data_IF_922898995616
#
_entry.id   IF_922898995616
#
_cell.length_a   1.000
_cell.length_b   1.000
_cell.length_c   1.000
_cell.angle_alpha   90.00
_cell.angle_beta   90.00
_cell.angle_gamma   90.00
#
_symmetry.space_group_name_H-M   'P 1'
#
loop_
_entity.id
_entity.type
_entity.pdbx_description
1 polymer ?
#
# COMPACT_ATOMS: atom_id res chain seq x y z
N UNK A 1 6.82 -1.20 -29.89
CA UNK A 1 7.23 -2.52 -30.77
C UNK A 1 6.98 -3.70 -29.79
N UNK A 2 6.60 -4.50 -29.55
CA UNK A 2 7.29 -6.09 -28.43
C UNK A 2 8.20 -6.54 -29.59
N UNK A 3 9.38 -6.85 -29.36
CA UNK A 3 10.21 -7.90 -29.99
C UNK A 3 9.68 -8.76 -29.88
N UNK A 4 10.09 -9.61 -31.21
CA UNK A 4 9.97 -11.58 -31.21
C UNK A 4 10.71 -12.35 -30.24
N UNK A 5 11.86 -11.76 -30.33
CA UNK A 5 12.80 -12.16 -28.82
C UNK A 5 12.34 -12.37 -27.63
N UNK A 6 12.28 -11.41 -27.61
CA UNK A 6 11.55 -11.00 -25.99
C UNK A 6 10.14 -11.82 -25.72
N UNK A 7 9.32 -11.56 -26.53
CA UNK A 7 8.30 -12.46 -26.35
C UNK A 7 8.91 -14.34 -26.00
N UNK A 8 9.52 -14.44 -27.25
CA UNK A 8 9.85 -16.16 -26.63
C UNK A 8 10.54 -16.55 -25.22
N UNK A 9 11.43 -15.19 -25.44
CA UNK A 9 12.33 -15.24 -23.93
C UNK A 9 11.78 -15.47 -22.71
N UNK A 10 10.48 -14.24 -22.70
CA UNK A 10 9.63 -14.24 -21.74
C UNK A 10 8.91 -15.85 -21.70
N UNK A 11 8.81 -16.57 -22.52
CA UNK A 11 8.09 -17.63 -22.42
C UNK A 11 8.84 -18.34 -21.85
N UNK A 12 10.15 -18.65 -22.83
CA UNK A 12 11.50 -19.64 -22.13
C UNK A 12 11.53 -19.48 -20.99
N UNK A 13 11.34 -18.42 -19.90
CA UNK A 13 11.86 -18.23 -18.35
C UNK A 13 10.47 -18.21 -17.66
N UNK A 14 9.70 -18.79 -18.47
CA UNK A 14 8.00 -19.06 -17.53
C UNK A 14 7.85 -17.92 -16.77
N UNK A 15 7.68 -16.68 -17.38
CA UNK A 15 7.24 -15.37 -16.83
C UNK A 15 6.02 -15.00 -17.32
N UNK A 16 5.02 -14.39 -16.58
CA UNK A 16 3.79 -14.28 -17.03
C UNK A 16 4.01 -12.98 -18.22
N UNK A 17 3.58 -13.22 -19.42
CA UNK A 17 2.99 -12.57 -20.39
C UNK A 17 2.52 -10.85 -20.15
N UNK A 18 2.79 -9.72 -20.67
CA UNK A 18 1.82 -8.56 -20.13
C UNK A 18 0.99 -8.56 -21.46
N UNK A 19 -0.07 -8.01 -21.33
CA UNK A 19 -1.31 -8.08 -22.44
C UNK A 19 -0.59 -7.91 -23.73
N UNK A 20 0.53 -6.62 -23.76
CA UNK A 20 1.11 -6.29 -25.35
C UNK A 20 1.94 -7.58 -26.07
N UNK A 21 2.49 -8.40 -25.04
CA UNK A 21 3.32 -9.43 -25.36
C UNK A 21 2.25 -10.86 -25.49
N UNK A 22 1.27 -10.64 -25.20
CA UNK A 22 0.44 -11.80 -25.35
C UNK A 22 -0.49 -11.20 -26.41
N UNK A 23 -1.05 -9.96 -26.60
CA UNK A 23 -1.63 -9.47 -28.05
C UNK A 23 -0.35 -9.72 -29.17
N UNK A 24 0.88 -9.72 -28.74
CA UNK A 24 2.15 -9.85 -30.27
C UNK A 24 1.88 -11.15 -30.59
N UNK A 25 2.10 -12.18 -29.45
CA UNK A 25 2.27 -13.42 -29.61
C UNK A 25 0.41 -14.25 -30.01
N UNK A 26 -0.37 -13.50 -29.81
CA UNK A 26 -1.59 -13.89 -30.70
C UNK A 26 -1.57 -13.54 -32.17
N UNK A 27 -0.91 -12.40 -32.95
CA UNK A 27 -0.55 -11.73 -34.05
C UNK A 27 0.34 -12.50 -35.30
N UNK A 28 1.28 -12.87 -34.31
CA UNK A 28 2.42 -12.75 -35.02
C UNK A 28 2.51 -14.39 -35.18
N UNK A 29 2.62 -14.59 -36.03
CA UNK A 29 2.72 -15.87 -37.07
C UNK A 29 3.93 -16.96 -36.74
N UNK A 30 5.07 -16.04 -36.83
CA UNK A 30 6.68 -16.37 -36.31
C UNK A 30 6.55 -17.16 -34.94
N UNK A 31 6.13 -16.05 -33.65
CA UNK A 31 5.86 -16.24 -32.23
C UNK A 31 4.61 -17.24 -32.16
N UNK A 32 3.82 -17.51 -32.57
CA UNK A 32 3.10 -18.81 -32.83
C UNK A 32 3.57 -20.22 -32.79
N UNK A 33 4.29 -20.15 -34.13
CA UNK A 33 5.05 -21.44 -34.78
C UNK A 33 5.85 -21.80 -33.54
N UNK A 34 6.68 -20.71 -32.97
CA UNK A 34 7.86 -20.96 -31.74
C UNK A 34 7.21 -21.69 -30.57
N UNK A 35 6.39 -21.19 -29.95
CA UNK A 35 5.72 -20.91 -28.62
C UNK A 35 5.53 -22.45 -28.80
N UNK A 36 5.04 -23.14 -28.83
CA UNK A 36 5.37 -24.95 -28.54
C UNK A 36 6.33 -25.62 -28.42
N UNK A 37 7.47 -25.26 -29.36
CA UNK A 37 8.91 -25.68 -28.86
C UNK A 37 9.61 -24.89 -28.12
N UNK A 38 9.33 -23.32 -27.35
CA UNK A 38 10.04 -22.90 -26.15
C UNK A 38 9.85 -23.41 -24.82
N UNK A 39 8.32 -23.78 -24.93
CA UNK A 39 7.33 -24.14 -23.77
C UNK A 39 8.00 -25.63 -23.37
N UNK A 40 8.06 -26.47 -24.58
CA UNK A 40 8.67 -27.84 -24.79
C UNK A 40 10.17 -27.50 -23.77
N UNK A 41 11.28 -26.89 -24.21
CA UNK A 41 12.27 -26.45 -23.71
C UNK A 41 11.80 -26.56 -22.55
N UNK A 42 11.44 -25.03 -22.19
CA UNK A 42 10.86 -24.68 -20.61
C UNK A 42 10.23 -25.99 -20.25
N UNK A 43 9.87 -26.96 -20.11
CA UNK A 43 9.28 -27.85 -19.38
C UNK A 43 10.33 -29.01 -18.96
N UNK A 44 11.20 -29.34 -20.33
CA UNK A 44 13.13 -29.97 -20.38
C UNK A 44 13.36 -29.53 -19.47
N UNK A 45 14.17 -28.32 -19.03
CA UNK A 45 14.91 -27.55 -18.27
C UNK A 45 14.59 -27.66 -17.26
N UNK A 46 12.82 -27.63 -17.14
CA UNK A 46 12.43 -27.77 -15.74
C UNK A 46 12.31 -29.26 -15.17
N UNK A 47 12.44 -29.73 -15.94
CA UNK A 47 12.08 -31.54 -15.28
C UNK A 47 13.89 -31.83 -15.17
N UNK A 48 15.16 -31.36 -15.39
CA UNK A 48 15.87 -31.51 -15.19
C UNK A 48 16.35 -31.57 -14.06
N UNK A 49 17.23 -32.88 -13.19
CA UNK A 49 17.57 -33.12 -11.83
C UNK A 49 17.83 -31.68 -11.13
N UNK A 50 17.69 -30.96 -10.37
CA UNK A 50 18.42 -30.10 -9.31
C UNK A 50 19.09 -30.63 -7.87
N UNK A 51 20.34 -30.39 -8.35
CA UNK A 51 20.61 -30.92 -6.82
C UNK A 51 20.33 -30.67 -5.11
N UNK A 52 20.34 -30.91 -4.65
CA UNK A 52 19.02 -30.32 -2.94
C UNK A 52 20.12 -29.37 -2.85
N UNK A 53 19.51 -27.95 -2.96
CA UNK A 53 20.50 -27.08 -1.87
C UNK A 53 20.49 -27.32 -0.57
N UNK A 54 21.50 -26.78 -0.15
CA UNK A 54 22.05 -26.52 1.06
C UNK A 54 21.41 -26.19 1.78
N UNK A 55 21.27 -26.60 3.54
CA UNK A 55 19.93 -26.43 4.17
C UNK A 55 20.20 -24.55 4.48
N UNK A 56 21.56 -24.42 4.78
CA UNK A 56 21.27 -23.04 4.88
C UNK A 56 21.05 -21.73 4.11
N UNK A 57 20.95 -22.74 2.76
CA UNK A 57 20.98 -21.29 1.22
C UNK A 57 19.99 -20.84 1.44
N UNK A 58 18.51 -20.76 1.55
CA UNK A 58 17.82 -20.09 2.00
C UNK A 58 17.66 -19.44 2.64
N UNK A 59 18.40 -19.53 4.47
CA UNK A 59 18.48 -18.40 4.99
C UNK A 59 19.42 -17.43 5.02
N UNK A 60 20.51 -17.43 4.01
CA UNK A 60 21.42 -16.96 3.64
C UNK A 60 21.02 -15.96 2.44
N UNK A 61 20.60 -16.53 1.39
CA UNK A 61 20.18 -15.53 0.72
C UNK A 61 18.76 -14.86 0.75
N UNK A 62 18.03 -15.38 2.10
CA UNK A 62 17.05 -13.98 2.59
C UNK A 62 17.35 -12.88 3.34
N UNK A 63 18.61 -13.59 4.07
CA UNK A 63 19.30 -12.25 4.67
C UNK A 63 20.05 -11.49 4.21
N UNK A 64 20.42 -12.08 2.99
CA UNK A 64 21.60 -11.09 2.11
C UNK A 64 20.34 -10.10 1.30
N UNK A 65 19.14 -10.66 0.88
CA UNK A 65 18.31 -10.01 0.06
C UNK A 65 16.99 -9.11 0.93
N UNK A 66 17.40 -9.32 2.78
CA UNK A 66 16.76 -9.03 2.92
C UNK A 66 17.02 -7.12 3.02
N UNK A 67 17.90 -6.21 2.72
CA UNK A 67 17.80 -4.96 2.21
C UNK A 67 16.87 -4.41 1.52
N UNK A 68 16.62 -5.69 0.11
CA UNK A 68 16.40 -5.02 -1.19
C UNK A 68 14.66 -5.32 -0.49
N UNK A 69 14.58 -6.77 -0.01
CA UNK A 69 12.94 -6.87 0.07
C UNK A 69 12.30 -5.54 0.98
N UNK A 70 13.30 -5.20 1.93
CA UNK A 70 13.02 -4.21 3.08
C UNK A 70 12.60 -2.94 1.94
N UNK A 71 13.29 -2.78 1.00
CA UNK A 71 13.27 -1.29 0.35
C UNK A 71 12.67 -1.45 -0.92
N UNK A 72 11.72 -3.03 -1.22
CA UNK A 72 10.92 -3.09 -2.21
C UNK A 72 9.60 -2.92 -1.26
N UNK A 73 9.35 -4.08 -0.30
CA UNK A 73 8.39 -3.48 1.06
C UNK A 73 7.82 -2.00 0.79
N UNK A 74 9.04 -1.23 1.18
CA UNK A 74 8.31 0.37 1.26
C UNK A 74 7.70 1.04 0.50
N UNK A 75 8.49 0.49 -1.06
CA UNK A 75 7.77 1.02 -2.04
C UNK A 75 6.48 0.56 -2.05
N UNK A 76 6.01 -0.70 -1.94
CA UNK A 76 5.07 -1.20 -2.57
C UNK A 76 3.74 -0.81 -1.71
N UNK A 77 3.68 -0.80 -0.25
CA UNK A 77 3.10 -0.46 1.34
C UNK A 77 3.13 1.12 1.01
N UNK A 78 3.73 2.40 0.15
CA UNK A 78 3.82 3.76 0.18
C UNK A 78 1.90 3.95 -0.58
N UNK A 79 1.23 3.16 -1.64
CA UNK A 79 0.28 3.52 -2.35
C UNK A 79 -1.03 2.94 -1.40
N UNK A 80 -0.80 2.00 -0.72
CA UNK A 80 -1.89 1.78 0.31
C UNK A 80 -2.02 2.21 1.42
N UNK A 81 -0.51 2.67 1.60
CA UNK A 81 -1.08 4.24 3.42
C UNK A 81 -1.03 5.51 2.87
N UNK A 82 -0.61 5.64 1.89
CA UNK A 82 -1.10 7.00 1.60
C UNK A 82 -2.76 6.87 0.60
N UNK A 83 -3.35 5.82 -0.12
CA UNK A 83 -5.17 5.81 0.50
C UNK A 83 -5.67 5.54 1.67
N UNK A 84 -5.36 5.05 2.74
CA UNK A 84 -5.63 4.84 3.58
C UNK A 84 -5.25 6.57 4.36
N UNK A 85 -4.18 6.78 4.40
CA UNK A 85 -4.50 8.55 4.46
C UNK A 85 -5.26 9.00 4.09
N UNK A 86 -5.27 8.96 2.96
CA UNK A 86 -6.52 9.80 2.27
C UNK A 86 -7.78 9.77 2.53
N UNK A 87 -7.85 8.39 2.78
CA UNK A 87 -9.23 8.02 3.02
C UNK A 87 -10.06 8.34 4.76
N UNK A 88 -9.30 8.66 5.25
CA UNK A 88 -8.86 9.17 7.29
C UNK A 88 -8.83 10.72 6.81
N UNK A 89 -7.89 12.00 6.04
CA UNK A 89 -7.94 12.95 6.02
C UNK A 89 -9.53 13.93 5.15
N UNK A 90 -10.15 12.91 4.33
CA UNK A 90 -10.98 13.49 3.73
C UNK A 90 -12.09 14.19 4.76
N UNK A 91 -12.79 13.04 5.61
CA UNK A 91 -13.65 14.18 6.86
C UNK A 91 -13.62 14.98 6.86
N UNK A 92 -12.03 14.98 7.60
CA UNK A 92 -11.80 15.82 8.64
C UNK A 92 -11.57 17.23 7.86
N UNK A 93 -11.48 17.75 7.09
CA UNK A 93 -12.00 19.30 6.63
C UNK A 93 -13.49 19.92 6.83
N UNK A 94 -14.44 18.60 6.74
CA UNK A 94 -16.24 18.75 6.98
C UNK A 94 -16.34 18.67 8.39
N UNK A 95 -15.58 17.82 9.00
CA UNK A 95 -15.75 18.21 10.44
C UNK A 95 -15.28 19.21 11.22
N UNK A 96 -13.96 20.03 10.41
CA UNK A 96 -13.55 21.29 11.21
C UNK A 96 -14.19 22.13 10.94
N UNK A 97 -14.73 22.53 9.58
CA UNK A 97 -16.16 22.91 8.99
C UNK A 97 -16.99 23.37 9.74
N UNK A 98 -17.86 21.91 9.90
CA UNK A 98 -18.85 22.28 10.86
C UNK A 98 -18.80 22.75 11.87
N UNK A 99 -17.58 22.36 12.68
CA UNK A 99 -17.23 22.44 14.29
C UNK A 99 -16.72 24.10 14.50
N UNK A 100 -16.63 24.75 13.18
CA UNK A 100 -15.58 25.83 13.32
C UNK A 100 -17.31 27.03 13.13
N UNK A 101 -18.13 26.37 12.33
CA UNK A 101 -19.66 27.01 12.12
C UNK A 101 -20.68 26.92 13.66
N UNK A 102 -20.41 25.73 14.07
CA UNK A 102 -21.11 25.54 15.46
C UNK A 102 -20.31 26.13 16.46
N UNK A 103 -19.44 26.63 16.52
CA UNK A 103 -18.44 27.50 17.47
C UNK A 103 -18.57 28.75 17.43
N UNK A 104 -19.11 29.28 15.99
CA UNK A 104 -19.13 30.41 15.96
C UNK A 104 -20.86 30.55 16.16
N UNK A 105 -21.60 29.83 15.90
CA UNK A 105 -23.00 30.20 15.93
C UNK A 105 -22.87 30.48 17.69
N UNK A 106 -22.76 29.28 18.36
CA UNK A 106 -22.77 29.34 19.76
C UNK A 106 -22.01 30.60 20.46
N UNK A 107 -21.08 31.10 19.42
CA UNK A 107 -20.52 32.33 20.72
C UNK A 107 -21.13 33.22 19.92
N UNK A 108 -22.04 33.68 18.86
CA UNK A 108 -22.95 34.74 18.63
C UNK A 108 -24.05 34.52 19.62
N UNK A 109 -24.44 33.63 19.90
CA UNK A 109 -26.18 33.44 20.51
C UNK A 109 -25.26 33.54 22.30
N UNK A 110 -23.98 33.05 22.98
CA UNK A 110 -24.18 33.46 24.03
C UNK A 110 -23.26 35.02 24.33
N UNK A 111 -23.07 35.74 23.64
CA UNK A 111 -22.68 37.11 23.73
C UNK A 111 -23.74 38.06 23.41
N UNK A 112 -25.06 37.52 23.30
CA UNK A 112 -26.42 37.93 23.15
C UNK A 112 -26.75 38.04 24.62
N UNK A 113 -26.46 37.00 25.77
CA UNK A 113 -27.07 36.44 26.93
C UNK A 113 -25.92 37.02 27.69
N UNK A 114 -24.39 36.51 27.53
CA UNK A 114 -23.60 36.69 28.67
C UNK A 114 -22.43 37.66 28.01
N UNK A 115 -21.64 38.43 29.19
CA UNK A 115 -20.53 39.17 29.25
C UNK A 115 -19.04 38.25 28.01
N UNK A 116 -19.08 39.27 27.20
CA UNK A 116 -18.17 38.87 25.68
C UNK A 116 -16.44 37.92 26.53
N UNK A 117 -16.25 38.10 27.50
CA UNK A 117 -14.96 37.81 27.92
C UNK A 117 -15.19 36.10 28.78
N UNK A 118 -16.39 35.90 29.13
CA UNK A 118 -16.97 34.66 29.44
C UNK A 118 -17.61 33.59 28.67
N UNK A 119 -18.37 34.27 27.52
CA UNK A 119 -18.66 33.27 26.17
C UNK A 119 -17.42 32.86 25.13
N UNK A 120 -15.96 33.49 25.49
CA UNK A 120 -14.75 33.63 24.64
C UNK A 120 -13.88 32.34 25.26
N UNK A 121 -13.89 32.20 26.41
CA UNK A 121 -13.24 31.34 27.72
C UNK A 121 -13.93 30.14 27.45
N UNK A 122 -15.52 29.95 27.32
CA UNK A 122 -16.16 28.58 27.47
C UNK A 122 -15.97 27.68 26.06
N UNK A 123 -15.85 29.16 24.87
CA UNK A 123 -15.39 28.41 23.76
C UNK A 123 -14.03 28.42 23.07
N UNK A 124 -13.37 28.72 23.81
CA UNK A 124 -11.81 28.21 23.40
C UNK A 124 -11.51 27.05 24.54
N UNK A 125 -11.87 26.77 25.60
CA UNK A 125 -12.02 26.13 26.07
C UNK A 125 -12.40 24.69 25.31
N UNK A 126 -13.36 24.40 25.07
CA UNK A 126 -14.31 23.51 23.78
C UNK A 126 -13.76 23.17 22.74
N UNK A 127 -13.02 24.18 22.26
CA UNK A 127 -12.38 24.27 20.79
C UNK A 127 -11.00 23.41 21.28
N UNK A 128 -10.78 23.66 22.57
CA UNK A 128 -9.31 23.00 22.58
C UNK A 128 -9.16 22.00 23.11
N UNK A 129 -10.45 21.50 23.97
CA UNK A 129 -10.36 19.78 23.88
C UNK A 129 -11.01 18.76 23.00
N UNK A 130 -11.68 19.20 21.84
CA UNK A 130 -12.00 19.08 20.36
C UNK A 130 -10.81 18.76 19.79
N UNK A 131 -9.94 20.20 19.48
CA UNK A 131 -8.78 19.25 19.07
C UNK A 131 -8.02 18.69 19.84
N UNK A 132 -7.62 19.07 21.06
CA UNK A 132 -6.71 17.55 21.95
C UNK A 132 -7.78 16.13 21.18
N UNK A 133 -8.81 15.82 21.47
CA UNK A 133 -9.64 14.36 21.11
C UNK A 133 -9.34 14.29 19.40
N UNK A 134 -9.24 14.99 18.50
CA UNK A 134 -9.25 14.83 17.24
C UNK A 134 -7.36 14.52 16.91
N UNK A 135 -6.45 15.42 17.57
CA UNK A 135 -5.39 15.17 17.53
C UNK A 135 -5.12 13.56 17.95
N UNK A 136 -5.30 13.14 19.32
CA UNK A 136 -5.30 11.63 19.89
C UNK A 136 -5.73 10.88 18.78
N UNK A 137 -6.83 11.20 18.55
CA UNK A 137 -7.76 10.02 17.55
C UNK A 137 -7.10 9.96 16.27
N UNK A 138 -6.98 10.64 15.61
CA UNK A 138 -6.16 10.94 14.05
C UNK A 138 -4.32 10.58 14.42
N UNK A 139 -3.81 10.89 15.55
CA UNK A 139 -2.36 10.15 15.71
C UNK A 139 -2.63 8.95 16.26
N UNK A 140 -3.47 8.12 16.48
CA UNK A 140 -3.72 6.73 16.83
C UNK A 140 -3.75 5.82 16.06
N UNK A 141 -4.68 5.91 14.50
CA UNK A 141 -4.36 5.80 13.28
C UNK A 141 -2.84 5.04 12.91
N UNK A 142 -2.34 6.00 12.36
CA UNK A 142 -0.78 5.15 12.36
C UNK A 142 -0.23 4.20 12.86
N UNK A 143 -0.37 4.62 14.43
CA UNK A 143 0.25 3.54 15.61
C UNK A 143 -0.15 2.24 15.20
N UNK A 144 -1.67 2.17 15.42
CA UNK A 144 -2.39 0.86 15.17
C UNK A 144 -2.02 0.20 13.85
N UNK A 145 -2.10 0.83 12.57
CA UNK A 145 -1.82 0.21 11.54
C UNK A 145 -0.84 -0.26 11.64
N UNK A 146 0.54 0.15 12.15
CA UNK A 146 1.66 -0.48 12.03
C UNK A 146 1.51 -1.66 13.04
N UNK A 147 0.64 -1.53 14.29
CA UNK A 147 0.65 -2.96 15.16
C UNK A 147 -0.11 -3.56 14.41
N UNK A 148 -0.95 -3.81 13.55
CA UNK A 148 -1.59 -4.58 12.81
C UNK A 148 -1.07 -5.31 11.59
N UNK A 149 0.10 -4.54 11.21
CA UNK A 149 1.37 -4.75 10.18
C UNK A 149 1.86 -6.17 10.75
N UNK A 150 2.07 -5.88 12.10
CA UNK A 150 3.45 -6.52 12.57
C UNK A 150 2.95 -7.73 13.23
N UNK A 151 1.50 -7.63 13.82
CA UNK A 151 0.87 -9.15 14.05
C UNK A 151 0.43 -9.93 12.94
N UNK A 152 0.03 -9.51 11.87
CA UNK A 152 -0.19 -10.65 10.70
C UNK A 152 1.47 -10.66 10.10
N UNK A 153 2.18 -10.47 10.15
CA UNK A 153 3.49 -11.11 9.88
C UNK A 153 3.78 -12.16 10.66
N UNK A 154 3.20 -11.87 12.02
CA UNK A 154 4.12 -12.88 13.23
C UNK A 154 2.83 -14.03 13.19
N UNK A 155 1.59 -13.71 12.96
CA UNK A 155 0.39 -14.73 12.52
C UNK A 155 1.20 -15.84 11.17
N UNK A 156 1.96 -14.89 10.21
CA UNK A 156 2.05 -15.72 9.32
C UNK A 156 3.87 -16.61 9.04
N UNK A 157 4.30 -16.39 10.35
CA UNK A 157 6.04 -17.30 10.15
C UNK A 157 5.57 -18.19 11.74
N UNK A 158 4.46 -18.39 12.59
CA UNK A 158 3.95 -19.27 13.14
C UNK A 158 3.49 -20.56 12.46
#
# INVERSE_FOLDING_TARGET
MTDCDETLTTLLFGRALDRDAAAHLAACPRCRAESPAVEGLERTLAAAPVPAPPPALARRVLAAAAPLLARNARRAAWPTLARALAAALLPLPVILLLDFYLVRAAFGLLVAILPTALGAYIVFNYAATLALLLALTYGAIPIFVEQQVRLRRQERHA
#
